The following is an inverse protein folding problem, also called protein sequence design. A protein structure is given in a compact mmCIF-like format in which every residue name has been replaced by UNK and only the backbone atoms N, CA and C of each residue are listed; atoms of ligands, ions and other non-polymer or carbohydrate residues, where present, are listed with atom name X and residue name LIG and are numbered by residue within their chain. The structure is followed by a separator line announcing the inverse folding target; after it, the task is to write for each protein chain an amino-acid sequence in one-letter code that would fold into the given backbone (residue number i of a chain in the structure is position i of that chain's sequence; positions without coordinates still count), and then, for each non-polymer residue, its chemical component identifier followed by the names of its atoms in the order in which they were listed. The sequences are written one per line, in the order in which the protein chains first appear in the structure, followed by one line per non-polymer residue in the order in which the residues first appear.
data_IF_686505134793
#
_entry.id   IF_686505134793
#
_cell.length_a   1.000
_cell.length_b   1.000
_cell.length_c   1.000
_cell.angle_alpha   90.00
_cell.angle_beta   90.00
_cell.angle_gamma   90.00
#
_symmetry.space_group_name_H-M   'P 1'
#
loop_
_entity.id
_entity.type
_entity.pdbx_description
1 polymer ?
#
# COMPACT_ATOMS: atom_id res chain seq x y z
N UNK A 1 4.57 3.71 13.36
CA UNK A 1 4.89 3.16 12.99
C UNK A 1 4.35 2.13 13.20
N UNK A 2 3.70 1.80 11.82
CA UNK A 2 3.17 -0.17 11.95
C UNK A 2 4.20 -0.65 11.30
N UNK A 3 4.91 -1.57 12.43
CA UNK A 3 6.21 -2.76 11.37
C UNK A 3 5.41 -3.67 10.61
N UNK A 4 6.05 -4.04 9.79
CA UNK A 4 5.69 -5.14 8.60
C UNK A 4 5.61 -6.12 8.88
N UNK A 5 6.98 -6.20 10.28
CA UNK A 5 6.66 -7.44 10.81
C UNK A 5 6.01 -7.77 11.80
N UNK A 6 5.41 -6.72 12.15
CA UNK A 6 4.35 -6.62 13.88
C UNK A 6 2.85 -6.91 12.70
N UNK A 7 2.66 -6.82 11.22
CA UNK A 7 1.32 -7.33 10.58
C UNK A 7 1.90 -8.50 10.17
N UNK A 8 2.98 -9.17 9.71
CA UNK A 8 2.95 -10.69 9.71
C UNK A 8 2.92 -11.97 10.63
N UNK A 9 3.55 -11.22 11.95
CA UNK A 9 3.50 -11.72 13.17
C UNK A 9 2.12 -12.26 14.13
N UNK A 10 0.63 -11.40 13.08
CA UNK A 10 -0.85 -11.83 13.44
C UNK A 10 -1.03 -12.81 12.36
N UNK A 11 -0.37 -13.19 11.63
CA UNK A 11 -0.81 -14.32 11.25
C UNK A 11 -0.93 -15.43 12.05
N UNK A 12 -1.80 -16.86 12.01
CA UNK A 12 -2.50 -17.73 12.37
C UNK A 12 -1.47 -19.03 11.94
N UNK A 13 -1.62 -19.10 10.86
CA UNK A 13 -1.09 -20.44 10.04
C UNK A 13 0.37 -19.68 8.37
N UNK A 14 0.78 -20.81 7.88
CA UNK A 14 1.40 -19.96 7.23
C UNK A 14 1.27 -19.58 5.56
N UNK A 15 -0.36 -20.03 5.22
CA UNK A 15 -1.04 -19.38 4.23
C UNK A 15 -1.00 -17.87 3.99
N UNK A 16 -1.38 -17.21 6.10
CA UNK A 16 -2.12 -16.47 6.35
C UNK A 16 -0.26 -15.45 6.02
N UNK A 17 0.49 -16.24 6.78
CA UNK A 17 1.90 -15.24 6.80
C UNK A 17 2.71 -14.61 5.09
N UNK A 18 1.90 -16.04 4.23
CA UNK A 18 2.74 -15.39 2.63
C UNK A 18 0.97 -14.41 2.39
N UNK A 19 -0.17 -14.91 2.66
CA UNK A 19 -0.97 -13.84 2.19
C UNK A 19 -1.04 -12.34 2.40
N UNK A 20 -0.59 -12.36 3.67
CA UNK A 20 -0.18 -10.52 4.86
C UNK A 20 1.01 -9.99 3.78
N UNK A 21 1.86 -11.03 3.57
CA UNK A 21 3.33 -10.53 2.92
C UNK A 21 3.10 -10.36 2.00
N UNK A 22 2.51 -11.25 0.95
CA UNK A 22 1.49 -9.99 -0.49
C UNK A 22 1.29 -9.09 -0.19
N UNK A 23 0.20 -8.58 0.89
CA UNK A 23 -0.64 -7.50 0.85
C UNK A 23 0.12 -6.38 1.46
N UNK A 24 1.04 -6.84 2.19
CA UNK A 24 2.16 -5.81 2.52
C UNK A 24 2.88 -5.12 1.09
N UNK A 25 3.56 -6.30 0.51
CA UNK A 25 4.15 -5.64 -0.74
C UNK A 25 2.99 -5.01 -1.51
N UNK A 26 2.23 -5.29 -1.55
CA UNK A 26 0.72 -4.59 -2.44
C UNK A 26 0.74 -3.38 -2.42
N UNK A 27 0.84 -3.39 -0.73
CA UNK A 27 0.49 -1.39 0.04
C UNK A 27 1.79 -0.58 0.39
N UNK A 28 2.95 -1.35 0.23
CA UNK A 28 3.77 -0.96 0.31
C UNK A 28 4.18 -0.13 -1.07
N UNK A 29 4.39 -0.92 -2.40
CA UNK A 29 4.54 -0.44 -3.84
C UNK A 29 3.32 0.67 -4.01
N UNK A 30 2.13 0.31 -3.47
CA UNK A 30 1.04 1.12 -3.84
C UNK A 30 1.07 2.53 -3.29
N UNK A 31 1.38 2.80 -2.38
CA UNK A 31 1.94 4.11 -1.88
C UNK A 31 2.48 4.93 -3.19
N UNK A 32 3.81 3.95 -3.43
CA UNK A 32 4.36 5.01 -4.12
C UNK A 32 3.96 5.47 -5.61
N UNK A 33 2.80 4.78 -6.12
CA UNK A 33 2.26 4.96 -7.19
C UNK A 33 1.05 5.82 -6.99
N UNK A 34 -0.05 5.31 -6.20
CA UNK A 34 -1.78 6.02 -5.90
C UNK A 34 -1.10 7.07 -4.96
N UNK A 35 -0.28 7.54 -4.52
CA UNK A 35 -0.18 9.15 -3.98
C UNK A 35 0.68 10.15 -5.07
N UNK A 36 1.46 9.56 -6.38
CA UNK A 36 1.67 10.77 -7.12
C UNK A 36 0.74 10.65 -8.35
N UNK A 37 0.08 9.25 -8.78
CA UNK A 37 -1.57 9.38 -9.51
C UNK A 37 -2.75 10.33 -9.19
N UNK A 38 -2.86 10.05 -7.78
CA UNK A 38 -3.74 11.36 -7.28
C UNK A 38 -3.44 12.80 -6.89
N UNK A 39 -2.15 12.89 -6.70
CA UNK A 39 -1.50 13.96 -6.78
C UNK A 39 -1.50 14.47 -8.72
N UNK A 40 -1.47 13.80 -9.53
CA UNK A 40 -1.27 14.43 -10.67
C UNK A 40 -2.57 14.36 -11.38
N UNK A 41 -4.03 13.58 -10.74
CA UNK A 41 -4.89 13.85 -11.52
C UNK A 41 -5.01 15.26 -10.98
N UNK A 42 -5.57 15.32 -8.92
CA UNK A 42 -5.48 16.77 -9.11
C UNK A 42 -4.69 18.10 -9.26
N UNK A 43 -3.73 17.94 -9.76
CA UNK A 43 -3.13 19.31 -10.58
C UNK A 43 -3.60 19.14 -11.90
N UNK A 44 -3.94 18.29 -12.75
CA UNK A 44 -4.98 18.65 -13.94
C UNK A 44 -6.00 19.40 -13.97
N UNK A 45 -6.80 18.77 -12.73
CA UNK A 45 -8.11 19.19 -12.52
C UNK A 45 -8.64 20.88 -11.80
N UNK A 46 -7.15 20.92 -11.19
CA UNK A 46 -6.86 22.36 -10.75
C UNK A 46 -6.70 23.14 -12.01
N UNK A 47 -5.65 22.44 -13.01
CA UNK A 47 -5.03 23.34 -14.10
C UNK A 47 -6.29 23.53 -14.77
N UNK A 48 -7.70 22.93 -15.38
CA UNK A 48 -8.52 23.00 -15.98
C UNK A 48 -9.96 24.00 -15.42
N UNK A 49 -9.75 24.43 -14.01
CA UNK A 49 -10.79 25.34 -13.24
C UNK A 49 -10.17 27.05 -13.24
#
# INVERSE_FOLDING_TARGET
MLSTLTIMESAETESEVLGLGLSVIALNLGMYIGLPAFGIVKAIQFRKN
#
